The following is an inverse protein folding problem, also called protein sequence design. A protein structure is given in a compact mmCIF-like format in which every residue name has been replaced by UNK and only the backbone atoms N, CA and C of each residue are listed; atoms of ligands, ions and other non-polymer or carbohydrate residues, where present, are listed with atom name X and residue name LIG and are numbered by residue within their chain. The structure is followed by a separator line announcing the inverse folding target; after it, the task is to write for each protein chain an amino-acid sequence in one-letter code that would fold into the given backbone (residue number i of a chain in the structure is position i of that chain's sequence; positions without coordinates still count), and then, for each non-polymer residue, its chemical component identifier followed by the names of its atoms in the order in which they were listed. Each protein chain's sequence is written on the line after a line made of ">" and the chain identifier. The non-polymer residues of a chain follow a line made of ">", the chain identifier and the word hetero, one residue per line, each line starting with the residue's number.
data_IF_328741863999
#
_entry.id   IF_328741863999
#
_cell.length_a   1.000
_cell.length_b   1.000
_cell.length_c   1.000
_cell.angle_alpha   90.00
_cell.angle_beta   90.00
_cell.angle_gamma   90.00
#
_symmetry.space_group_name_H-M   'P 1'
#
loop_
_entity.id
_entity.type
_entity.pdbx_description
1 polymer ?
#
# COMPACT_ATOMS: atom_id res chain seq x y z
N UNK A 1 15.19 -4.58 -14.09
CA UNK A 1 14.42 -6.12 -13.90
C UNK A 1 13.06 -5.86 -13.18
N UNK A 2 11.91 -5.84 -14.01
CA UNK A 2 10.79 -5.72 -13.28
C UNK A 2 10.23 -7.12 -12.59
N UNK A 3 9.93 -7.01 -11.33
CA UNK A 3 9.43 -7.84 -10.35
C UNK A 3 7.64 -8.15 -10.43
N UNK A 4 7.15 -9.25 -10.25
CA UNK A 4 5.74 -9.69 -10.68
C UNK A 4 5.52 -10.77 -9.71
N UNK A 5 4.56 -10.23 -8.65
CA UNK A 5 3.88 -10.97 -8.01
C UNK A 5 2.66 -11.29 -7.90
N UNK A 6 2.07 -11.89 -7.90
CA UNK A 6 0.37 -12.04 -8.05
C UNK A 6 -0.02 -12.80 -7.09
N UNK A 7 -1.64 -11.99 -7.05
CA UNK A 7 -2.44 -12.67 -5.93
C UNK A 7 -3.32 -13.42 -6.34
N UNK A 8 -3.71 -14.71 -6.51
CA UNK A 8 -4.61 -15.93 -6.43
C UNK A 8 -5.37 -16.23 -5.11
N UNK A 9 -6.90 -17.33 -5.87
CA UNK A 9 -7.44 -17.86 -4.89
C UNK A 9 -6.51 -18.80 -4.18
N UNK A 10 -6.70 -19.07 -2.62
CA UNK A 10 -6.31 -19.57 -1.66
C UNK A 10 -6.73 -21.59 -2.53
N UNK A 11 -6.40 -22.34 -2.24
CA UNK A 11 -6.12 -23.96 -2.99
C UNK A 11 -6.98 -24.20 -1.64
N UNK A 12 -8.48 -23.60 -1.44
CA UNK A 12 -9.19 -24.30 0.18
C UNK A 12 -10.47 -23.86 -0.41
N UNK A 13 -11.39 -24.86 0.18
CA UNK A 13 -13.08 -24.89 0.04
C UNK A 13 -13.36 -23.03 0.06
N UNK A 14 -14.24 -22.98 -0.49
CA UNK A 14 -14.64 -21.69 -0.10
C UNK A 14 -16.25 -22.02 -0.24
N UNK A 15 -17.17 -20.93 1.24
CA UNK A 15 -18.61 -21.30 0.39
C UNK A 15 -19.17 -20.34 -0.05
N UNK A 16 -20.05 -20.77 -0.62
CA UNK A 16 -21.19 -19.60 -1.59
C UNK A 16 -21.49 -18.60 -0.71
N UNK A 17 -21.34 -17.45 -1.21
CA UNK A 17 -22.12 -16.10 -0.85
C UNK A 17 -22.21 -15.00 -1.63
N UNK A 18 -22.28 -13.99 -1.39
CA UNK A 18 -22.06 -13.13 -2.32
C UNK A 18 -20.54 -12.55 -2.49
N UNK A 19 -20.49 -12.48 -3.89
CA UNK A 19 -18.68 -11.99 -4.40
C UNK A 19 -17.99 -11.59 -3.74
N UNK A 20 -18.25 -10.33 -3.38
CA UNK A 20 -17.92 -9.30 -2.13
C UNK A 20 -17.06 -10.32 -0.54
N UNK A 21 -17.78 -11.31 -0.24
CA UNK A 21 -17.68 -12.26 0.99
C UNK A 21 -16.86 -13.17 0.54
N UNK A 22 -17.23 -13.58 -0.87
CA UNK A 22 -16.03 -14.37 -1.32
C UNK A 22 -14.33 -14.26 -1.38
N UNK A 23 -14.32 -12.89 -1.88
CA UNK A 23 -13.59 -12.39 -1.97
C UNK A 23 -12.66 -11.45 -0.86
N UNK A 24 -13.63 -11.28 0.15
CA UNK A 24 -13.26 -11.03 1.32
C UNK A 24 -12.25 -12.23 2.24
N UNK A 25 -13.08 -13.41 2.01
CA UNK A 25 -12.68 -14.29 2.51
C UNK A 25 -11.48 -14.72 1.82
N UNK A 26 -11.55 -14.99 0.57
CA UNK A 26 -10.02 -15.04 -0.19
C UNK A 26 -8.89 -14.62 -0.17
N UNK A 27 -8.94 -13.23 0.78
CA UNK A 27 -7.78 -12.01 1.34
C UNK A 27 -7.92 -11.96 -0.64
N UNK A 28 -8.53 -11.52 -1.57
CA UNK A 28 -8.62 -10.74 -2.54
C UNK A 28 -9.30 -9.53 -3.04
N UNK A 29 -9.73 -8.82 -1.61
CA UNK A 29 -10.67 -7.88 -1.78
C UNK A 29 -9.35 -6.23 -2.04
N UNK A 30 -10.10 -4.70 -1.75
CA UNK A 30 -9.44 -3.85 -2.38
C UNK A 30 -8.20 -3.43 -0.94
N UNK A 31 -9.14 -3.73 0.50
CA UNK A 31 -8.16 -3.40 1.41
C UNK A 31 -6.67 -4.70 1.99
N UNK A 32 -6.94 -5.57 1.53
CA UNK A 32 -5.88 -7.22 1.58
C UNK A 32 -4.84 -6.46 0.20
N UNK A 33 -5.36 -6.17 -1.21
CA UNK A 33 -4.25 -6.01 -2.20
C UNK A 33 -3.53 -4.93 -1.95
N UNK A 34 -4.31 -3.72 -1.12
CA UNK A 34 -3.47 -2.39 -0.92
C UNK A 34 -2.22 -2.83 0.28
N UNK A 35 -3.03 -3.78 1.33
CA UNK A 35 -1.68 -4.23 2.38
C UNK A 35 -0.99 -5.02 2.24
N UNK A 36 -1.07 -6.23 0.80
CA UNK A 36 0.02 -6.77 0.01
C UNK A 36 1.00 -6.03 -0.58
N UNK A 37 0.09 -5.22 -1.48
CA UNK A 37 1.19 -4.53 -2.54
C UNK A 37 2.54 -3.26 -1.31
N UNK A 38 1.48 -2.86 -0.63
CA UNK A 38 2.45 -1.94 0.35
C UNK A 38 3.43 -2.68 1.47
N UNK A 39 3.28 -4.31 1.56
CA UNK A 39 4.23 -4.81 2.57
C UNK A 39 5.02 -5.78 1.41
N UNK A 40 4.80 -5.92 0.20
CA UNK A 40 5.57 -6.49 -1.10
C UNK A 40 6.70 -5.16 -1.32
N UNK A 41 6.55 -4.44 -1.20
CA UNK A 41 7.33 -3.13 -1.64
C UNK A 41 8.63 -3.05 -0.52
N UNK A 42 9.89 -2.96 -0.96
CA UNK A 42 10.74 -3.02 -0.10
C UNK A 42 10.82 -1.39 0.51
N UNK A 43 11.01 -1.26 2.26
CA UNK A 43 11.20 -0.33 2.60
C UNK A 43 11.96 0.99 1.83
N UNK A 44 10.98 1.66 1.54
CA UNK A 44 11.33 2.99 0.89
C UNK A 44 13.16 3.25 1.34
N UNK A 45 14.21 2.73 -0.13
CA UNK A 45 15.26 3.85 0.28
C UNK A 45 15.11 5.44 -0.27
N UNK A 46 13.69 6.11 0.20
CA UNK A 46 13.24 7.56 0.12
C UNK A 46 12.74 7.90 1.30
N UNK A 47 13.57 9.10 1.80
CA UNK A 47 13.85 10.10 2.54
C UNK A 47 12.15 10.70 2.66
N UNK A 48 11.39 9.71 3.65
CA UNK A 48 10.38 11.23 3.83
C UNK A 48 10.94 11.90 4.58
N UNK A 49 11.45 12.93 4.22
CA UNK A 49 11.49 14.28 5.06
C UNK A 49 10.32 14.81 5.37
N UNK A 50 9.86 15.17 5.94
CA UNK A 50 8.28 15.99 6.96
C UNK A 50 9.15 17.03 6.73
N UNK A 51 8.62 17.68 5.39
CA UNK A 51 8.86 19.16 5.47
C UNK A 51 9.09 19.64 6.41
N UNK A 52 9.44 20.33 7.40
CA UNK A 52 8.97 21.29 8.43
C UNK A 52 8.36 22.72 7.73
N UNK A 53 7.12 22.44 8.28
CA UNK A 53 6.76 24.50 7.94
C UNK A 53 7.19 24.82 9.23
N UNK A 54 7.92 25.77 8.77
CA UNK A 54 8.91 26.96 9.62
C UNK A 54 8.73 28.14 8.04
N UNK A 55 7.72 29.29 8.07
CA UNK A 55 7.54 30.41 7.74
C UNK A 55 8.98 31.56 8.11
N UNK A 56 9.49 32.48 6.94
CA UNK A 56 10.67 32.96 6.56
C UNK A 56 10.64 34.42 7.76
N UNK A 57 11.47 35.19 7.28
CA UNK A 57 11.71 36.73 7.29
C UNK A 57 12.38 37.01 8.51
N UNK A 58 13.66 38.03 8.08
CA UNK A 58 13.43 39.65 7.55
C UNK A 58 15.09 39.61 7.05
N UNK A 59 14.53 40.57 5.75
CA UNK A 59 15.73 41.30 5.07
C UNK A 59 16.33 42.49 5.65
N UNK A 60 18.03 42.39 5.62
CA UNK A 60 18.69 44.09 6.16
C UNK A 60 19.81 43.77 6.21
N UNK A 61 20.77 44.91 6.16
CA UNK A 61 20.86 45.86 4.96
C UNK A 61 22.36 45.89 3.98
N UNK A 62 22.46 46.10 2.89
CA UNK A 62 23.74 46.83 2.27
C UNK A 62 25.28 46.59 2.89
#
# INVERSE_FOLDING_TARGET
>A
RVRVRTLTLPDLYQDHDSPEKMYAEAGLDAATIVKTALATLPASSGQVEQASNVVSVRRRPR
#
